data_IF_481709303126
#
_entry.id   IF_481709303126
#
_cell.length_a   1.000
_cell.length_b   1.000
_cell.length_c   1.000
_cell.angle_alpha   90.00
_cell.angle_beta   90.00
_cell.angle_gamma   90.00
#
_symmetry.space_group_name_H-M   'P 1'
#
loop_
_entity.id
_entity.type
_entity.pdbx_description
1 polymer ?
#
# COMPACT_ATOMS: atom_id res chain seq x y z
N UNK A 1 -13.25 -33.14 -62.94
CA UNK A 1 -12.34 -33.80 -62.23
C UNK A 1 -11.94 -32.95 -61.19
N UNK A 2 -12.25 -32.50 -60.72
CA UNK A 2 -11.06 -31.21 -59.77
C UNK A 2 -10.27 -31.52 -58.59
N UNK A 3 -9.32 -31.98 -58.31
CA UNK A 3 -8.60 -32.47 -57.56
C UNK A 3 -8.10 -31.26 -56.42
N UNK A 4 -8.55 -31.62 -55.18
CA UNK A 4 -8.49 -30.73 -54.09
C UNK A 4 -7.15 -31.10 -53.29
N UNK A 5 -6.22 -30.01 -53.17
CA UNK A 5 -5.00 -30.45 -52.34
C UNK A 5 -5.01 -30.20 -51.05
N UNK A 6 -5.11 -30.50 -49.81
CA UNK A 6 -5.33 -30.32 -48.48
C UNK A 6 -3.71 -29.34 -48.35
N UNK A 7 -4.41 -28.29 -47.77
CA UNK A 7 -3.59 -27.23 -46.97
C UNK A 7 -3.82 -27.94 -45.22
N UNK A 8 -2.04 -28.11 -45.21
CA UNK A 8 -2.71 -28.44 -43.18
C UNK A 8 -2.36 -27.03 -42.43
N UNK A 9 -3.74 -26.80 -42.15
CA UNK A 9 -3.46 -25.65 -41.07
C UNK A 9 -2.73 -26.13 -39.70
N UNK A 10 -1.46 -25.80 -39.54
CA UNK A 10 -0.94 -25.71 -38.39
C UNK A 10 -1.32 -24.07 -37.21
N UNK A 11 -2.38 -24.68 -36.93
CA UNK A 11 -2.74 -23.77 -35.72
C UNK A 11 -1.44 -23.93 -34.55
N UNK A 12 -0.45 -22.51 -34.50
CA UNK A 12 0.20 -22.04 -33.96
C UNK A 12 -0.51 -21.43 -32.65
N UNK A 13 -1.40 -21.97 -31.23
CA UNK A 13 -1.46 -21.29 -30.38
C UNK A 13 -0.83 -20.99 -29.79
N UNK A 14 -0.50 -19.66 -30.22
CA UNK A 14 0.43 -18.50 -29.14
C UNK A 14 -0.08 -18.77 -27.81
N UNK A 15 -0.16 -19.50 -26.83
CA UNK A 15 -0.50 -19.21 -25.01
C UNK A 15 0.68 -18.34 -24.62
N UNK A 16 0.31 -16.86 -25.42
CA UNK A 16 0.91 -15.73 -24.34
C UNK A 16 -0.07 -14.86 -23.20
N UNK A 17 -0.73 -16.14 -22.09
CA UNK A 17 -0.52 -15.72 -21.05
C UNK A 17 0.30 -15.20 -20.08
N UNK A 18 0.22 -13.60 -20.77
CA UNK A 18 1.04 -12.94 -19.80
C UNK A 18 0.67 -12.79 -18.54
N UNK A 19 1.64 -12.64 -17.27
CA UNK A 19 1.85 -12.72 -16.43
C UNK A 19 0.75 -11.94 -15.80
N UNK A 20 0.29 -11.97 -14.96
CA UNK A 20 -1.07 -10.56 -14.44
C UNK A 20 -0.20 -10.47 -13.04
N UNK A 21 0.74 -8.98 -13.19
CA UNK A 21 1.04 -8.59 -12.14
C UNK A 21 0.12 -8.55 -11.16
N UNK A 22 0.50 -8.85 -9.58
CA UNK A 22 0.01 -8.25 -8.73
C UNK A 22 -0.31 -7.02 -8.31
N UNK A 23 1.00 -6.53 -8.59
CA UNK A 23 1.42 -4.79 -8.14
C UNK A 23 -0.31 -4.07 -8.71
N UNK A 24 -0.14 -3.41 -7.52
CA UNK A 24 -1.51 -2.01 -7.69
C UNK A 24 -1.41 -0.98 -6.80
N UNK A 25 -1.00 0.28 -7.24
CA UNK A 25 -0.99 0.89 -9.13
C UNK A 25 0.28 -0.05 -9.31
N UNK A 26 0.75 0.24 -10.61
CA UNK A 26 1.46 -0.28 -11.46
C UNK A 26 2.25 0.74 -11.08
N UNK A 27 3.81 0.42 -10.73
CA UNK A 27 5.31 1.09 -10.24
C UNK A 27 5.73 2.41 -12.23
N UNK A 28 5.96 3.28 -12.04
CA UNK A 28 6.21 4.32 -12.99
C UNK A 28 7.11 3.47 -13.81
N UNK A 29 8.09 2.54 -13.21
CA UNK A 29 9.60 2.27 -13.81
C UNK A 29 9.24 0.49 -12.80
N UNK A 30 9.15 -0.42 -13.74
CA UNK A 30 9.58 -2.06 -13.28
C UNK A 30 10.20 -2.80 -14.33
N UNK A 31 11.10 -3.27 -13.81
CA UNK A 31 11.80 -4.26 -14.18
C UNK A 31 12.47 -5.48 -13.47
N UNK A 32 11.54 -6.68 -14.16
CA UNK A 32 11.75 -7.98 -13.48
C UNK A 32 12.79 -9.09 -14.36
N UNK A 33 12.72 -10.21 -13.80
CA UNK A 33 13.50 -11.16 -14.35
C UNK A 33 12.43 -12.37 -13.87
N UNK A 34 12.94 -13.16 -13.93
CA UNK A 34 12.25 -15.19 -14.60
C UNK A 34 13.02 -15.79 -13.07
N UNK A 35 12.94 -15.36 -12.03
CA UNK A 35 13.88 -16.54 -10.70
C UNK A 35 13.00 -16.14 -9.60
N UNK A 36 13.02 -17.44 -9.09
CA UNK A 36 11.84 -17.33 -8.13
C UNK A 36 12.81 -17.47 -6.48
N UNK A 37 12.32 -16.56 -6.00
CA UNK A 37 13.04 -15.89 -4.52
C UNK A 37 12.04 -16.23 -3.14
N UNK A 38 12.54 -16.80 -2.27
CA UNK A 38 11.54 -17.10 -1.34
C UNK A 38 12.28 -15.96 0.37
N UNK A 39 11.08 -16.14 1.08
CA UNK A 39 11.89 -14.92 2.05
C UNK A 39 12.06 -16.08 3.64
N UNK A 40 13.05 -15.38 4.05
CA UNK A 40 13.90 -16.36 5.20
C UNK A 40 12.69 -16.32 6.22
N UNK A 41 13.29 -17.80 7.00
CA UNK A 41 12.18 -18.13 8.15
C UNK A 41 12.36 -16.76 9.49
N UNK A 42 13.30 -16.21 9.44
CA UNK A 42 14.06 -15.27 10.04
C UNK A 42 14.65 -13.76 9.50
N UNK A 43 13.30 -13.52 8.05
CA UNK A 43 13.58 -12.47 7.36
C UNK A 43 13.04 -10.96 8.31
N UNK A 44 13.97 -10.28 8.44
CA UNK A 44 13.96 -8.71 9.04
C UNK A 44 14.12 -8.09 7.98
N UNK A 45 13.06 -6.86 8.67
CA UNK A 45 13.34 -5.60 7.89
C UNK A 45 14.02 -4.40 8.82
N UNK A 46 15.37 -3.78 8.33
CA UNK A 46 16.25 -3.16 9.49
C UNK A 46 16.17 -1.96 8.66
N UNK A 47 16.00 -0.68 9.49
CA UNK A 47 16.57 0.32 9.15
C UNK A 47 17.66 1.44 9.63
N UNK A 48 18.08 0.70 8.39
CA UNK A 48 19.88 1.08 8.54
C UNK A 48 20.32 2.48 7.82
N UNK A 49 21.19 3.04 8.79
CA UNK A 49 21.60 4.73 8.45
C UNK A 49 19.76 5.65 8.94
N UNK A 50 19.03 4.88 9.78
CA UNK A 50 17.90 5.97 10.01
C UNK A 50 18.34 6.48 11.50
N UNK A 51 19.22 6.85 12.08
CA UNK A 51 19.24 7.63 13.72
C UNK A 51 17.91 8.42 13.84
N UNK A 52 16.96 7.39 14.92
CA UNK A 52 16.16 8.26 15.87
C UNK A 52 15.17 8.58 14.61
N UNK A 53 14.83 6.47 13.74
CA UNK A 53 13.48 6.10 13.17
C UNK A 53 12.32 6.76 14.36
N UNK A 54 11.45 8.07 13.35
CA UNK A 54 10.14 8.27 13.94
C UNK A 54 9.08 7.17 14.38
N UNK A 55 8.41 7.07 15.55
CA UNK A 55 7.94 5.52 15.87
C UNK A 55 6.80 5.46 15.05
N UNK A 56 6.19 5.78 13.90
CA UNK A 56 4.95 5.84 12.88
C UNK A 56 5.84 4.70 12.06
N UNK A 57 6.94 5.49 11.13
CA UNK A 57 7.96 4.29 10.42
C UNK A 57 8.40 2.62 11.07
N UNK A 58 8.40 3.08 12.44
CA UNK A 58 8.44 1.67 13.47
C UNK A 58 7.27 1.19 12.99
N UNK A 59 6.62 1.69 13.51
CA UNK A 59 5.07 0.60 13.53
C UNK A 59 4.72 0.36 11.91
N UNK A 60 5.25 0.80 10.75
CA UNK A 60 4.39 0.39 9.51
C UNK A 60 5.84 -0.50 9.02
N UNK A 61 6.56 -0.43 9.54
CA UNK A 61 7.95 -1.76 9.36
C UNK A 61 7.27 -2.55 10.12
N UNK A 62 6.59 -2.88 11.23
CA UNK A 62 6.03 -3.82 11.83
C UNK A 62 4.49 -4.31 11.60
N UNK A 63 3.94 -3.15 11.01
CA UNK A 63 3.25 -3.61 10.16
C UNK A 63 3.09 -4.46 8.77
N UNK A 64 3.85 -3.55 8.42
CA UNK A 64 3.94 -4.73 6.87
C UNK A 64 4.80 -5.71 7.10
N UNK A 65 5.60 -6.63 8.04
CA UNK A 65 6.14 -7.77 8.78
C UNK A 65 4.70 -8.34 8.79
N UNK A 66 4.02 -8.30 9.71
CA UNK A 66 2.57 -8.59 10.47
C UNK A 66 1.76 -8.66 8.77
N UNK A 67 1.66 -8.29 7.47
CA UNK A 67 0.69 -8.26 6.43
C UNK A 67 1.85 -9.50 6.13
N UNK A 68 2.65 -9.45 5.37
CA UNK A 68 3.59 -10.41 4.50
C UNK A 68 3.43 -11.93 5.17
N UNK A 69 3.61 -12.14 6.81
CA UNK A 69 3.47 -13.28 7.51
C UNK A 69 2.26 -14.11 7.34
N UNK A 70 1.17 -13.02 7.70
CA UNK A 70 -0.08 -13.37 7.77
C UNK A 70 -1.37 -13.22 6.17
N UNK A 71 -0.76 -12.73 5.23
CA UNK A 71 -1.47 -12.66 4.04
C UNK A 71 -1.10 -14.30 3.48
N UNK A 72 -2.16 -14.42 3.13
CA UNK A 72 -2.70 -15.58 1.94
C UNK A 72 -3.02 -16.04 0.73
N UNK A 73 -2.05 -14.69 0.02
CA UNK A 73 -2.38 -14.25 -1.28
C UNK A 73 -1.55 -15.52 -2.23
N UNK A 74 -2.47 -16.42 -2.54
CA UNK A 74 -2.10 -17.51 -3.80
C UNK A 74 -2.29 -16.60 -4.84
N UNK A 75 -0.73 -17.39 -5.78
CA UNK A 75 -0.94 -16.73 -7.37
C UNK A 75 -2.43 -16.62 -8.23
N UNK A 76 -2.05 -15.37 -8.80
CA UNK A 76 -3.28 -15.36 -9.53
C UNK A 76 -3.52 -16.18 -11.07
N UNK A 77 -3.23 -17.82 -10.66
CA UNK A 77 -3.05 -18.70 -12.02
C UNK A 77 -4.48 -19.51 -10.99
N UNK A 78 -4.70 -20.57 -12.24
CA UNK A 78 -5.79 -21.16 -11.96
C UNK A 78 -5.43 -22.57 -11.25
N UNK A 79 -4.24 -23.18 -10.97
CA UNK A 79 -3.14 -23.67 -9.97
C UNK A 79 -3.27 -23.05 -9.11
N UNK A 80 -3.21 -21.92 -8.68
CA UNK A 80 -2.82 -20.99 -7.57
C UNK A 80 -1.07 -21.17 -6.87
N UNK A 81 -0.59 -21.25 -7.93
CA UNK A 81 0.56 -21.70 -7.68
C UNK A 81 1.43 -23.01 -7.35
N UNK A 82 0.54 -24.35 -7.49
CA UNK A 82 0.80 -25.62 -7.80
C UNK A 82 2.19 -25.68 -8.04
N UNK A 83 2.45 -25.18 -9.56
CA UNK A 83 3.33 -25.34 -10.28
C UNK A 83 4.57 -24.84 -10.10
N UNK A 84 4.39 -23.69 -8.84
CA UNK A 84 5.89 -23.43 -8.49
C UNK A 84 6.21 -24.26 -7.53
N UNK A 85 5.79 -24.90 -6.79
CA UNK A 85 6.21 -25.87 -5.68
C UNK A 85 7.84 -26.48 -5.82
N UNK A 86 8.04 -27.30 -6.94
CA UNK A 86 9.71 -26.71 -7.11
C UNK A 86 10.25 -26.24 -7.20
N UNK A 87 10.04 -24.75 -7.90
CA UNK A 87 11.13 -23.56 -8.21
C UNK A 87 11.24 -22.96 -6.34
N UNK A 88 9.75 -23.25 -5.72
CA UNK A 88 9.85 -22.50 -4.38
C UNK A 88 10.57 -22.93 -3.32
N UNK A 89 10.76 -24.75 -3.47
CA UNK A 89 11.52 -25.57 -2.52
C UNK A 89 12.77 -25.23 -2.78
N UNK A 90 13.62 -25.36 -4.28
CA UNK A 90 14.79 -24.60 -4.56
C UNK A 90 15.35 -23.17 -4.47
N UNK A 91 14.48 -22.11 -4.30
CA UNK A 91 14.60 -20.75 -4.33
C UNK A 91 15.33 -20.35 -3.52
N UNK A 92 16.41 -19.44 -3.81
CA UNK A 92 16.94 -19.01 -2.91
C UNK A 92 16.58 -18.08 -1.76
N UNK A 93 16.69 -17.87 -0.42
CA UNK A 93 16.10 -17.24 0.42
C UNK A 93 16.49 -15.82 0.90
N UNK A 94 15.55 -14.95 0.79
CA UNK A 94 16.33 -13.42 1.18
C UNK A 94 15.80 -12.85 2.54
N UNK A 95 17.78 -12.84 2.85
CA UNK A 95 17.87 -12.53 4.39
C UNK A 95 16.86 -11.48 5.38
N UNK A 96 16.65 -10.42 4.24
CA UNK A 96 15.94 -9.28 5.14
C UNK A 96 15.67 -8.10 3.85
N UNK A 97 15.41 -6.86 4.42
CA UNK A 97 14.93 -5.67 3.50
C UNK A 97 15.59 -4.73 4.66
N UNK A 98 16.57 -3.89 3.80
CA UNK A 98 17.20 -2.60 4.45
C UNK A 98 16.35 -1.60 3.70
N UNK A 99 16.36 -0.40 5.10
CA UNK A 99 15.46 0.51 4.93
C UNK A 99 16.95 1.75 5.23
N UNK A 100 16.88 2.15 3.53
CA UNK A 100 17.41 3.69 4.24
C UNK A 100 17.25 4.93 3.56
N UNK A 101 17.64 6.28 3.89
CA UNK A 101 17.72 7.19 3.00
C UNK A 101 18.51 7.11 1.92
N UNK A 102 18.27 8.04 0.70
CA UNK A 102 19.52 7.72 -0.38
C UNK A 102 20.38 8.79 0.30
N UNK A 103 21.47 8.44 -0.41
CA UNK A 103 22.42 8.89 -0.53
C UNK A 103 23.39 10.52 -0.56
N UNK A 104 21.66 11.32 -0.98
CA UNK A 104 21.96 12.43 -1.05
C UNK A 104 21.02 13.48 0.12
N UNK A 105 19.99 12.25 0.82
CA UNK A 105 19.38 12.81 2.06
C UNK A 105 20.22 13.77 3.06
N UNK A 106 20.18 15.13 3.18
CA UNK A 106 20.83 15.76 4.35
C UNK A 106 19.96 15.96 5.56
N UNK A 107 18.78 15.77 5.69
CA UNK A 107 17.52 16.04 7.09
C UNK A 107 17.55 15.17 7.82
N UNK A 108 16.63 15.34 8.83
CA UNK A 108 16.38 14.57 9.82
C UNK A 108 15.32 13.68 9.56
N UNK A 109 14.98 12.47 9.95
CA UNK A 109 13.79 11.90 9.65
C UNK A 109 12.40 12.61 10.20
N UNK A 110 11.86 13.03 9.36
CA UNK A 110 10.73 13.15 9.61
C UNK A 110 9.46 12.06 10.06
N UNK A 111 8.30 12.15 11.05
CA UNK A 111 7.35 11.57 10.69
C UNK A 111 6.79 11.35 9.73
N UNK A 112 5.76 10.33 9.30
CA UNK A 112 4.82 10.35 8.39
C UNK A 112 4.06 10.79 8.21
N UNK A 113 3.31 11.58 9.33
CA UNK A 113 2.28 12.68 9.74
C UNK A 113 2.67 13.69 9.59
N UNK A 114 4.20 13.94 9.91
CA UNK A 114 4.43 15.68 9.52
C UNK A 114 4.79 15.76 7.66
N UNK A 115 5.21 14.78 7.53
CA UNK A 115 5.15 14.91 5.53
C UNK A 115 4.37 14.91 5.03
N UNK A 116 3.26 14.14 5.40
CA UNK A 116 1.75 13.99 5.04
C UNK A 116 1.09 15.38 5.17
N UNK A 117 1.80 16.16 5.80
CA UNK A 117 0.70 17.66 6.06
C UNK A 117 1.47 18.26 5.27
N UNK A 118 2.72 18.27 4.70
CA UNK A 118 2.99 19.41 3.71
C UNK A 118 2.47 19.78 2.58
N UNK A 119 2.60 20.68 1.83
CA UNK A 119 2.04 21.35 0.91
C UNK A 119 2.37 20.64 -0.20
N UNK A 120 1.26 20.18 -1.11
CA UNK A 120 1.04 19.37 -2.10
C UNK A 120 2.30 18.94 -2.92
N UNK A 121 2.64 20.02 -3.30
CA UNK A 121 3.99 20.54 -4.14
C UNK A 121 5.11 20.18 -3.65
N UNK A 122 5.37 19.93 -2.65
CA UNK A 122 6.65 19.50 -1.59
C UNK A 122 6.49 17.83 -0.65
N UNK A 123 5.66 17.63 -0.99
CA UNK A 123 5.14 16.42 -0.71
C UNK A 123 6.29 15.32 -1.80
N UNK A 124 7.28 14.46 -1.14
CA UNK A 124 8.38 13.70 -1.23
C UNK A 124 7.76 12.18 -1.05
N UNK A 125 7.01 12.08 -2.21
CA UNK A 125 6.66 10.29 -2.19
C UNK A 125 7.28 9.06 -2.87
N UNK A 126 8.84 9.58 -3.67
CA UNK A 126 9.20 8.70 -4.74
C UNK A 126 10.51 7.43 -3.98
N UNK A 127 10.42 6.52 -4.36
CA UNK A 127 11.68 5.57 -3.70
C UNK A 127 11.63 4.73 -4.64
N UNK A 128 13.11 3.98 -4.25
CA UNK A 128 13.52 2.49 -5.67
C UNK A 128 13.87 1.44 -4.31
N UNK A 129 13.72 0.45 -5.08
CA UNK A 129 13.24 -1.00 -4.67
C UNK A 129 13.79 -1.97 -5.20
N UNK A 130 14.69 -2.56 -4.61
CA UNK A 130 15.54 -3.70 -5.05
C UNK A 130 15.21 -4.79 -4.37
N UNK A 131 14.88 -6.14 -5.59
CA UNK A 131 14.92 -7.37 -4.40
C UNK A 131 15.77 -8.19 -5.50
N UNK A 132 16.75 -8.63 -4.95
CA UNK A 132 17.89 -9.40 -5.96
C UNK A 132 17.35 -10.64 -6.17
N UNK A 133 17.98 -11.29 -7.32
CA UNK A 133 17.60 -13.08 -7.49
C UNK A 133 18.54 -14.18 -7.10
N UNK A 134 19.48 -13.93 -6.09
CA UNK A 134 20.41 -14.78 -5.67
C UNK A 134 20.23 -14.61 -4.04
N UNK A 135 19.08 -14.32 -3.73
CA UNK A 135 18.41 -14.57 -2.01
C UNK A 135 19.41 -13.39 -1.20
N UNK A 136 20.04 -12.36 -1.39
CA UNK A 136 20.62 -11.49 -0.88
C UNK A 136 19.55 -10.30 0.00
N UNK A 137 20.44 -9.36 0.65
CA UNK A 137 19.74 -8.69 1.03
C UNK A 137 18.63 -7.95 -0.26
N UNK A 138 17.59 -7.37 0.51
CA UNK A 138 16.56 -6.66 -0.42
C UNK A 138 16.60 -5.37 0.11
N UNK A 139 17.10 -4.27 -1.17
CA UNK A 139 16.92 -2.80 -0.45
C UNK A 139 15.91 -1.75 -0.78
N UNK A 140 15.38 -0.75 0.30
CA UNK A 140 14.72 0.00 -0.07
C UNK A 140 15.26 1.80 -0.07
N UNK A 141 14.89 2.26 -0.95
CA UNK A 141 15.61 3.98 -0.80
C UNK A 141 14.23 4.78 -0.93
N UNK A 142 14.66 5.89 -0.09
CA UNK A 142 13.73 7.04 -0.64
C UNK A 142 14.42 8.15 0.26
N UNK A 143 14.11 9.69 -0.53
CA UNK A 143 14.09 10.77 0.12
C UNK A 143 13.58 11.19 1.37
N UNK A 144 12.44 10.52 1.52
CA UNK A 144 11.46 10.83 2.86
C UNK A 144 10.87 9.39 3.55
N UNK A 145 10.57 9.85 4.77
CA UNK A 145 10.04 8.74 5.45
C UNK A 145 9.28 8.70 4.36
N UNK A 146 7.55 9.33 3.67
CA UNK A 146 6.70 9.12 2.89
C UNK A 146 7.06 7.77 1.86
N UNK A 147 8.08 7.97 1.04
CA UNK A 147 8.86 7.39 0.04
C UNK A 147 9.19 6.04 0.71
N UNK A 148 9.39 6.26 1.77
CA UNK A 148 9.67 4.50 2.61
C UNK A 148 8.73 3.44 2.82
N UNK A 149 7.57 4.50 3.16
CA UNK A 149 6.13 4.16 3.32
C UNK A 149 5.28 3.55 1.93
N UNK A 150 5.96 4.45 1.51
CA UNK A 150 5.47 3.87 -0.30
C UNK A 150 5.57 2.81 -1.13
N UNK A 151 7.25 2.54 -0.52
CA UNK A 151 7.95 1.32 -0.89
C UNK A 151 7.96 -0.09 -0.13
N UNK A 152 7.35 0.09 1.57
CA UNK A 152 7.35 -0.85 1.70
C UNK A 152 5.72 -1.47 1.73
N UNK A 153 4.49 -0.49 1.55
CA UNK A 153 3.47 -1.18 0.53
C UNK A 153 3.60 -1.82 -0.92
N UNK A 154 4.41 -1.20 -1.50
CA UNK A 154 5.06 -2.13 -2.63
C UNK A 154 5.23 -3.45 -2.50
N UNK A 155 6.18 -3.30 -1.62
CA UNK A 155 7.16 -4.82 -1.06
C UNK A 155 6.17 -5.71 -0.62
N UNK A 156 5.30 -5.33 -0.10
CA UNK A 156 3.99 -6.42 0.80
C UNK A 156 3.23 -6.96 -0.85
N UNK A 157 3.31 -5.92 -2.00
CA UNK A 157 2.80 -7.10 -2.98
C UNK A 157 3.38 -8.01 -4.16
N UNK A 158 4.33 -7.93 -3.62
CA UNK A 158 5.40 -9.14 -4.55
C UNK A 158 5.31 -10.58 -3.81
N UNK A 159 4.18 -10.85 -2.74
CA UNK A 159 4.75 -11.89 -2.04
C UNK A 159 3.52 -12.67 -2.34
N UNK A 160 3.54 -14.21 -2.96
CA UNK A 160 2.51 -15.20 -2.71
C UNK A 160 3.05 -16.08 -1.73
N UNK A 161 1.89 -16.54 -1.41
CA UNK A 161 1.98 -17.70 -0.50
C UNK A 161 1.26 -19.47 -1.06
N UNK A 162 2.62 -20.30 -0.83
CA UNK A 162 2.20 -21.96 -0.62
C UNK A 162 3.15 -22.18 0.13
N UNK A 163 1.67 -23.12 0.48
CA UNK A 163 1.98 -24.09 1.64
C UNK A 163 3.29 -23.40 3.00
N UNK A 164 3.09 -22.40 3.19
CA UNK A 164 3.28 -21.67 4.69
C UNK A 164 4.87 -21.04 4.10
N UNK A 165 5.23 -20.62 2.82
CA UNK A 165 6.40 -20.41 2.11
C UNK A 165 6.24 -19.05 1.43
N UNK A 166 6.39 -17.31 1.43
CA UNK A 166 6.28 -16.54 1.32
C UNK A 166 6.98 -16.57 -0.18
N UNK A 167 7.23 -16.21 -1.40
CA UNK A 167 7.76 -16.14 -2.26
C UNK A 167 7.10 -15.06 -3.72
N UNK A 168 8.15 -14.84 -4.36
CA UNK A 168 8.54 -14.06 -5.72
C UNK A 168 8.66 -14.71 -6.89
N UNK A 169 8.15 -14.60 -8.12
CA UNK A 169 8.48 -15.27 -9.29
C UNK A 169 9.08 -14.24 -10.52
N UNK A 170 9.39 -13.03 -9.93
CA UNK A 170 9.89 -12.11 -11.00
C UNK A 170 11.09 -11.35 -10.76
N UNK A 171 11.82 -12.57 -9.93
CA UNK A 171 13.19 -11.35 -9.03
C UNK A 171 14.15 -11.97 -10.80
N UNK A 172 15.15 -10.76 -10.56
CA UNK A 172 15.20 -9.83 -9.78
C UNK A 172 14.34 -8.98 -10.09
N UNK A 173 14.08 -8.11 -9.36
CA UNK A 173 12.83 -6.93 -9.10
C UNK A 173 13.18 -5.64 -8.92
N UNK A 174 13.09 -4.51 -9.68
CA UNK A 174 13.96 -3.30 -9.89
C UNK A 174 12.37 -2.20 -9.89
N UNK A 175 12.30 -1.59 -8.96
CA UNK A 175 11.17 -0.45 -8.81
C UNK A 175 12.01 1.00 -8.69
N UNK A 176 11.47 1.67 -9.44
CA UNK A 176 12.27 3.20 -8.92
C UNK A 176 10.36 3.91 -9.71
N UNK A 177 10.18 4.77 -8.56
CA UNK A 177 8.12 4.74 -8.32
C UNK A 177 8.18 6.30 -7.95
N UNK A 178 7.46 6.88 -8.54
CA UNK A 178 7.34 8.72 -7.95
C UNK A 178 5.48 8.70 -8.34
N UNK A 179 4.51 9.36 -7.84
CA UNK A 179 3.46 9.31 -7.96
C UNK A 179 3.22 10.66 -8.87
N UNK A 180 2.96 10.75 -9.84
CA UNK A 180 2.20 11.25 -11.35
C UNK A 180 1.68 12.43 -10.54
N UNK A 181 0.83 11.88 -9.68
CA UNK A 181 0.12 13.96 -8.78
C UNK A 181 -0.12 13.33 -7.67
N UNK A 182 0.11 14.44 -6.74
CA UNK A 182 0.95 14.99 -5.31
C UNK A 182 -0.93 14.64 -4.63
N UNK A 183 -1.65 14.72 -5.50
CA UNK A 183 -3.07 14.91 -4.92
C UNK A 183 -4.26 13.95 -5.23
N UNK A 184 -3.97 12.72 -4.81
CA UNK A 184 -4.99 11.05 -4.67
C UNK A 184 -6.62 11.49 -3.44
N UNK A 185 -6.88 12.14 -4.03
CA UNK A 185 -8.46 12.07 -3.05
C UNK A 185 -9.63 10.90 -3.30
N UNK A 186 -9.64 10.51 -1.74
CA UNK A 186 -11.25 10.05 -1.77
C UNK A 186 -12.35 10.90 -0.96
N UNK A 187 -13.78 11.03 -1.36
CA UNK A 187 -14.39 11.73 -0.39
C UNK A 187 -15.48 11.06 0.01
N UNK A 188 -15.71 10.86 1.10
CA UNK A 188 -16.74 10.34 2.02
C UNK A 188 -17.54 11.14 2.48
N UNK A 189 -18.88 10.96 1.85
CA UNK A 189 -19.96 11.58 2.56
C UNK A 189 -20.95 10.50 3.88
N UNK A 190 -20.73 11.32 4.95
CA UNK A 190 -21.03 10.58 6.36
C UNK A 190 -22.25 11.15 6.83
N UNK A 191 -22.95 12.35 6.13
CA UNK A 191 -23.92 13.35 6.31
C UNK A 191 -25.39 12.93 5.69
N UNK A 192 -25.51 12.49 4.29
CA UNK A 192 -26.24 11.54 3.69
C UNK A 192 -26.67 10.55 4.33
N UNK A 193 -25.86 10.14 4.53
CA UNK A 193 -25.82 8.44 5.71
C UNK A 193 -24.74 8.41 6.72
N UNK A 194 -25.58 7.57 7.71
CA UNK A 194 -24.14 7.37 9.09
C UNK A 194 -22.97 6.45 8.58
N UNK A 195 -21.78 6.70 8.82
CA UNK A 195 -20.94 5.31 8.82
C UNK A 195 -20.57 5.51 10.09
N UNK A 196 -19.81 4.30 10.39
CA UNK A 196 -19.38 3.99 12.06
C UNK A 196 -17.69 4.47 11.62
N UNK A 197 -17.44 4.45 12.56
CA UNK A 197 -15.78 4.97 12.88
C UNK A 197 -14.75 3.74 12.34
N UNK A 198 -15.53 2.54 12.97
CA UNK A 198 -14.77 1.39 12.21
C UNK A 198 -14.75 1.38 10.78
N UNK A 199 -15.71 1.60 10.26
CA UNK A 199 -15.92 1.56 8.53
C UNK A 199 -14.90 2.75 8.06
N UNK A 200 -14.79 4.05 8.54
CA UNK A 200 -13.86 4.91 8.21
C UNK A 200 -12.81 4.30 8.19
N UNK A 201 -12.12 3.41 8.95
CA UNK A 201 -10.94 2.95 9.52
C UNK A 201 -10.70 2.12 8.44
N UNK A 202 -11.45 1.74 8.40
CA UNK A 202 -11.15 0.42 6.77
C UNK A 202 -11.21 0.96 5.47
N UNK A 203 -11.92 1.78 5.15
CA UNK A 203 -11.63 2.63 4.01
C UNK A 203 -10.59 3.15 4.28
N UNK A 204 -9.84 3.78 4.93
CA UNK A 204 -8.33 4.31 5.06
C UNK A 204 -7.47 3.27 4.83
N UNK A 205 -7.73 2.23 5.71
CA UNK A 205 -6.62 0.76 5.34
C UNK A 205 -6.89 0.66 3.70
N UNK A 206 -7.74 0.30 3.07
CA UNK A 206 -7.94 0.19 1.58
C UNK A 206 -7.31 1.26 0.68
N UNK A 207 -7.70 2.34 1.04
CA UNK A 207 -6.79 3.46 0.82
C UNK A 207 -4.98 3.54 0.44
N UNK A 208 -4.53 2.55 1.68
CA UNK A 208 -3.61 3.14 2.16
C UNK A 208 -2.69 1.93 1.31
N UNK A 209 -3.52 0.66 1.02
CA UNK A 209 -3.08 -0.49 -0.18
C UNK A 209 -2.70 0.43 -1.44
N UNK A 210 -3.58 1.19 -1.89
CA UNK A 210 -3.85 1.57 -3.19
C UNK A 210 -3.05 3.25 -3.33
N UNK A 211 -2.17 3.49 -2.17
CA UNK A 211 -1.37 5.21 -2.25
C UNK A 211 -2.24 5.82 -2.57
N UNK A 212 -3.57 6.24 -2.52
CA UNK A 212 -4.18 6.86 -2.11
C UNK A 212 -3.95 8.15 -1.17
N UNK A 213 -3.70 9.37 -0.83
CA UNK A 213 -3.50 9.98 0.31
C UNK A 213 -3.97 11.38 0.66
N UNK A 214 -5.31 11.90 0.45
CA UNK A 214 -5.88 12.86 0.78
C UNK A 214 -7.44 11.93 1.09
N UNK A 215 -7.74 12.13 2.26
CA UNK A 215 -9.38 11.75 2.64
C UNK A 215 -10.23 13.04 2.87
N UNK A 216 -11.10 12.93 2.10
CA UNK A 216 -11.74 14.35 2.15
C UNK A 216 -13.22 13.77 3.04
N UNK A 217 -12.75 13.86 3.97
CA UNK A 217 -14.62 14.02 4.64
C UNK A 217 -15.48 14.46 4.99
N UNK A 218 -16.74 14.46 3.90
CA UNK A 218 -17.73 15.42 3.78
C UNK A 218 -18.84 14.80 4.89
N UNK A 219 -18.71 15.64 5.89
CA UNK A 219 -18.97 15.14 7.50
C UNK A 219 -20.35 15.72 8.00
N UNK A 220 -20.63 16.90 7.21
CA UNK A 220 -22.35 17.57 7.47
C UNK A 220 -22.86 17.81 6.12
N UNK A 221 -23.98 18.04 5.52
CA UNK A 221 -25.00 18.39 4.72
C UNK A 221 -26.34 18.34 5.73
N UNK A 222 -27.14 19.06 4.18
CA UNK A 222 -28.75 19.18 4.58
C UNK A 222 -29.48 18.04 5.05
N UNK A 223 -29.17 16.94 4.75
CA UNK A 223 -30.08 16.05 6.08
C UNK A 223 -29.35 15.30 7.03
N UNK A 224 -28.41 15.59 7.05
CA UNK A 224 -27.85 15.62 8.80
C UNK A 224 -26.37 16.63 9.40
N UNK A 225 -26.47 16.42 10.80
CA UNK A 225 -25.00 17.14 11.44
C UNK A 225 -24.47 16.34 12.20
N UNK A 226 -23.50 15.05 12.04
CA UNK A 226 -23.23 13.92 13.33
C UNK A 226 -21.95 14.58 13.48
N UNK A 227 -21.79 16.11 13.16
CA UNK A 227 -20.45 16.57 13.87
C UNK A 227 -20.62 16.66 15.54
N UNK A 228 -20.30 16.82 16.15
CA UNK A 228 -20.21 17.29 17.74
C UNK A 228 -19.50 17.79 18.36
N UNK A 229 -19.66 19.42 18.32
CA UNK A 229 -19.10 20.54 18.34
C UNK A 229 -19.31 20.91 19.84
N UNK A 230 -18.15 21.33 20.35
CA UNK A 230 -18.41 21.43 21.81
C UNK A 230 -18.71 23.10 22.42
N UNK A 231 -19.04 24.11 21.62
CA UNK A 231 -19.43 24.89 22.07
C UNK A 231 -20.63 25.17 20.97
N UNK A 232 -21.21 24.35 20.10
CA UNK A 232 -22.78 24.35 19.73
C UNK A 232 -23.39 22.81 19.60
N UNK A 233 -23.35 22.36 20.48
CA UNK A 233 -24.07 21.13 20.98
C UNK A 233 -25.31 20.67 20.53
N UNK A 234 -26.17 21.70 20.12
CA UNK A 234 -27.15 22.27 19.73
C UNK A 234 -27.56 21.24 17.92
N UNK A 235 -26.26 21.55 17.47
CA UNK A 235 -25.89 21.03 16.42
C UNK A 235 -26.47 19.74 15.76
N UNK A 236 -25.38 19.15 16.96
CA UNK A 236 -25.30 17.12 16.47
C UNK A 236 -26.98 17.10 16.87
N UNK A 237 -27.25 17.38 18.39
CA UNK A 237 -28.15 17.14 19.03
C UNK A 237 -29.53 17.16 18.28
N UNK A 238 -29.81 18.29 17.22
CA UNK A 238 -31.16 18.22 16.42
C UNK A 238 -31.14 17.73 15.37
N UNK A 239 -29.17 18.06 14.92
CA UNK A 239 -29.03 17.15 13.28
C UNK A 239 -28.56 16.44 13.24
N UNK A 240 -28.13 15.47 13.81
CA UNK A 240 -27.87 14.02 13.62
C UNK A 240 -29.37 13.26 13.46
N UNK A 241 -28.81 11.89 12.79
CA UNK A 241 -30.26 11.09 12.91
C UNK A 241 -30.68 10.76 14.02
N UNK A 242 -29.83 10.09 14.91
CA UNK A 242 -30.62 9.52 15.88
C UNK A 242 -28.89 10.09 17.16
N UNK A 243 -29.01 10.11 18.62
CA UNK A 243 -28.09 10.21 19.34
C UNK A 243 -26.48 9.45 19.37
N UNK A 244 -27.01 8.18 18.47
CA UNK A 244 -25.87 7.32 18.37
C UNK A 244 -25.52 7.39 16.82
N UNK A 245 -25.49 8.02 16.27
CA UNK A 245 -25.16 8.29 14.82
C UNK A 245 -24.43 9.88 15.31
N UNK A 246 -23.71 10.19 15.92
CA UNK A 246 -22.73 11.24 15.99
C UNK A 246 -21.52 11.08 15.94
N UNK A 247 -20.34 11.83 15.75
CA UNK A 247 -19.46 11.49 15.45
C UNK A 247 -18.65 12.37 16.75
N UNK A 248 -17.92 11.82 18.09
CA UNK A 248 -17.28 13.04 19.20
C UNK A 248 -16.47 13.66 19.10
N UNK A 249 -15.71 14.37 19.61
CA UNK A 249 -14.28 15.26 19.32
C UNK A 249 -13.20 13.79 19.45
N UNK A 250 -13.74 12.59 20.02
CA UNK A 250 -12.53 12.31 20.32
C UNK A 250 -12.39 10.80 19.40
N UNK A 251 -13.99 10.81 18.56
CA UNK A 251 -13.78 9.91 17.50
C UNK A 251 -13.01 10.79 16.43
N UNK A 252 -13.27 12.03 16.22
CA UNK A 252 -12.73 12.57 14.84
C UNK A 252 -10.82 12.27 15.42
N UNK A 253 -10.43 12.76 16.30
CA UNK A 253 -9.46 12.58 16.83
C UNK A 253 -8.27 11.42 16.42
N UNK A 254 -9.21 10.06 17.08
CA UNK A 254 -9.07 9.03 16.64
C UNK A 254 -8.93 8.57 15.24
N UNK A 255 -9.98 9.43 14.13
CA UNK A 255 -9.63 8.87 12.62
C UNK A 255 -8.45 9.88 12.26
N UNK A 256 -8.57 11.50 12.84
CA UNK A 256 -7.12 11.87 12.26
C UNK A 256 -6.07 10.84 12.48
N UNK A 257 -5.71 10.56 13.88
CA UNK A 257 -4.57 9.93 14.50
C UNK A 257 -4.27 8.87 13.66
N UNK A 258 -5.28 8.10 13.35
CA UNK A 258 -5.49 7.12 12.55
C UNK A 258 -4.81 7.26 11.18
N UNK A 259 -5.65 8.02 10.71
CA UNK A 259 -5.20 8.85 9.27
C UNK A 259 -3.76 8.65 9.27
N UNK A 260 -2.90 9.45 10.01
CA UNK A 260 -1.60 10.28 9.71
C UNK A 260 -1.09 8.35 10.12
N UNK A 261 -1.44 7.73 11.28
CA UNK A 261 -0.28 6.52 10.88
C UNK A 261 -0.56 5.97 9.96
N UNK A 262 -1.06 5.34 8.84
CA UNK A 262 -1.70 5.21 7.68
C UNK A 262 -1.20 5.86 6.42
N UNK A 263 -0.21 7.32 6.24
CA UNK A 263 0.02 8.36 5.84
C UNK A 263 -1.00 9.00 4.89
N UNK A 264 -2.21 9.26 6.01
CA UNK A 264 -3.02 10.05 5.21
C UNK A 264 -3.15 11.86 5.71
N UNK A 265 -3.58 12.33 4.46
CA UNK A 265 -3.86 13.54 5.38
C UNK A 265 -5.66 13.78 5.49
N UNK A 266 -6.17 13.75 6.61
CA UNK A 266 -7.38 14.52 6.48
C UNK A 266 -7.74 15.54 6.34
N UNK A 267 -8.70 16.06 5.23
CA UNK A 267 -9.24 17.19 5.15
C UNK A 267 -10.53 17.61 5.47
N UNK A 268 -10.81 18.13 6.41
CA UNK A 268 -12.43 17.91 6.85
C UNK A 268 -13.12 19.48 5.82
N UNK A 269 -13.70 19.70 5.34
CA UNK A 269 -14.54 20.84 4.22
C UNK A 269 -15.96 21.09 5.35
N UNK A 270 -15.72 22.23 5.94
CA UNK A 270 -16.11 23.18 5.63
C UNK A 270 -15.98 23.99 4.90
N UNK A 271 -16.12 24.25 3.42
CA UNK A 271 -16.27 25.05 2.70
C UNK A 271 -17.59 25.64 2.73
N UNK A 272 -18.54 26.77 3.92
CA UNK A 272 -19.04 27.97 3.49
C UNK A 272 -18.83 28.31 2.35
#
# INVERSE_FOLDING_TARGET
MLVRVPIPFVLAALSLAGSVSALWPLPKQLTTGNTTVKLADDFEITLDDISGAPQDLVNAVDRTKDFIINDKLARLVPDRGASDADAVASAPSLSGLSLSFSSGYTGTARTLSEEATDDLESRVEGYELVVPADGGQATLKANSTLGLFRGLTTFTQLWYELNGTRYSVEAPIEIQDEPAYPYRGLMLDTARNFFPVADIKRTLDAMSWVKINTFHWHIVDSQSFPLQLPEFPELAANGAYSPAMVYSAEDVKDIVSYAAAVSYFAFFCQRS
#
